data_IF_121537573361
#
_entry.id   IF_121537573361
#
_cell.length_a   1.000
_cell.length_b   1.000
_cell.length_c   1.000
_cell.angle_alpha   90.00
_cell.angle_beta   90.00
_cell.angle_gamma   90.00
#
_symmetry.space_group_name_H-M   'P 1'
#
loop_
_entity.id
_entity.type
_entity.pdbx_description
1 polymer ?
#
# COMPACT_ATOMS: atom_id res chain seq x y z
N UNK A 1 -88.60 23.13 -3.54
CA UNK A 1 -87.44 22.79 -2.46
C UNK A 1 -86.49 21.74 -3.24
N UNK A 2 -85.60 21.93 -3.57
CA UNK A 2 -84.38 20.76 -4.07
C UNK A 2 -83.40 20.51 -2.86
N UNK A 3 -83.56 19.16 -2.33
CA UNK A 3 -82.45 19.02 -1.41
C UNK A 3 -81.31 17.93 -1.90
N UNK A 4 -80.42 18.88 -1.73
CA UNK A 4 -79.08 17.90 -2.17
C UNK A 4 -78.53 17.08 -0.91
N UNK A 5 -78.53 15.77 -1.39
CA UNK A 5 -78.12 14.30 -0.05
C UNK A 5 -77.07 14.31 -0.69
N UNK A 6 -75.88 14.76 0.14
CA UNK A 6 -74.15 14.28 0.05
C UNK A 6 -74.05 13.00 0.64
N UNK A 7 -73.43 11.96 0.32
CA UNK A 7 -73.47 10.84 0.79
C UNK A 7 -72.06 10.74 1.09
N UNK A 8 -71.77 11.00 2.31
CA UNK A 8 -70.76 11.09 2.86
C UNK A 8 -69.97 9.83 3.14
N UNK A 9 -69.26 8.74 2.10
CA UNK A 9 -69.14 7.51 2.47
C UNK A 9 -67.30 7.21 3.33
N UNK A 10 -67.87 7.04 5.08
CA UNK A 10 -67.08 6.59 5.58
C UNK A 10 -65.53 5.81 4.64
N UNK A 11 -64.56 6.21 4.37
CA UNK A 11 -63.88 5.25 3.67
C UNK A 11 -62.89 4.60 5.01
N UNK A 12 -63.17 3.62 5.70
CA UNK A 12 -61.98 3.08 6.78
C UNK A 12 -60.30 3.32 5.99
N UNK A 13 -59.73 3.61 6.68
CA UNK A 13 -58.67 3.12 6.48
C UNK A 13 -58.10 1.70 7.03
N UNK A 14 -57.27 1.11 6.30
CA UNK A 14 -57.17 -0.69 6.30
C UNK A 14 -56.17 -0.21 7.69
N UNK A 15 -56.81 -0.95 8.70
CA UNK A 15 -56.26 -1.50 9.75
C UNK A 15 -54.74 -2.43 8.71
N UNK A 16 -53.90 -2.16 8.66
CA UNK A 16 -52.12 -2.31 8.69
C UNK A 16 -52.07 -3.23 10.00
N UNK A 17 -52.52 -4.72 9.57
CA UNK A 17 -51.83 -5.51 10.65
C UNK A 17 -50.25 -5.54 10.91
N UNK A 18 -49.38 -5.37 11.60
CA UNK A 18 -48.32 -5.67 12.38
C UNK A 18 -47.56 -6.83 11.49
N UNK A 19 -47.62 -6.96 10.05
CA UNK A 19 -46.85 -8.13 9.69
C UNK A 19 -45.73 -7.95 9.67
N UNK A 20 -44.43 -8.53 10.74
CA UNK A 20 -43.34 -8.63 10.52
C UNK A 20 -42.58 -8.69 9.25
N UNK A 21 -41.73 -7.97 8.67
CA UNK A 21 -41.17 -7.84 7.22
C UNK A 21 -39.93 -9.16 7.05
N UNK A 22 -40.48 -10.36 6.30
CA UNK A 22 -39.56 -11.50 6.04
C UNK A 22 -38.42 -11.00 5.56
N UNK A 23 -37.23 -10.76 6.25
CA UNK A 23 -35.94 -10.82 5.41
C UNK A 23 -35.35 -11.55 5.29
N UNK A 24 -34.27 -11.74 4.34
CA UNK A 24 -33.45 -12.74 4.20
C UNK A 24 -31.99 -12.29 3.83
N UNK A 25 -30.82 -12.83 3.49
CA UNK A 25 -29.39 -12.64 4.02
C UNK A 25 -28.93 -12.86 1.80
N UNK A 26 -28.19 -11.95 1.50
CA UNK A 26 -27.20 -11.85 0.43
C UNK A 26 -26.58 -11.59 0.37
N UNK A 27 -24.94 -12.39 -0.08
CA UNK A 27 -23.59 -11.43 -0.33
C UNK A 27 -23.58 -10.99 -1.71
N UNK A 28 -23.66 -9.20 -1.70
CA UNK A 28 -23.52 -8.49 -2.77
C UNK A 28 -22.04 -8.01 -3.17
N UNK A 29 -21.20 -8.17 -4.05
CA UNK A 29 -20.29 -7.63 -4.50
C UNK A 29 -20.67 -5.93 -5.08
N UNK A 30 -20.58 -5.13 -4.06
CA UNK A 30 -20.40 -3.92 -4.43
C UNK A 30 -19.89 -2.62 -4.61
N UNK A 31 -18.14 -3.17 -5.32
CA UNK A 31 -16.97 -2.68 -5.75
C UNK A 31 -16.29 -2.60 -6.70
N UNK A 32 -16.71 -4.38 -7.21
CA UNK A 32 -16.33 -4.98 -8.11
C UNK A 32 -14.99 -5.54 -7.98
N UNK A 33 -14.36 -5.24 -6.85
CA UNK A 33 -13.53 -5.84 -6.41
C UNK A 33 -13.49 -7.44 -5.61
N UNK A 34 -12.70 -8.36 -5.81
CA UNK A 34 -12.73 -9.60 -5.68
C UNK A 34 -13.24 -9.39 -4.09
N UNK A 35 -12.79 -9.02 -2.96
CA UNK A 35 -12.79 -8.78 -1.45
C UNK A 35 -14.02 -7.65 -1.42
N UNK A 36 -14.41 -6.87 -2.30
CA UNK A 36 -15.75 -5.87 -1.83
C UNK A 36 -16.80 -6.34 -1.82
N UNK A 37 -17.17 -7.47 -1.49
CA UNK A 37 -18.47 -8.12 -1.02
C UNK A 37 -18.84 -7.68 0.13
N UNK A 38 -20.20 -7.72 0.64
CA UNK A 38 -21.11 -7.10 1.23
C UNK A 38 -22.18 -8.11 1.94
N UNK A 39 -22.10 -8.59 3.06
CA UNK A 39 -23.57 -9.55 3.39
C UNK A 39 -24.43 -7.98 3.81
N UNK A 40 -25.75 -8.36 2.89
CA UNK A 40 -26.83 -7.73 2.91
C UNK A 40 -28.38 -8.52 3.06
N UNK A 41 -28.76 -8.07 4.57
CA UNK A 41 -29.91 -7.87 4.89
C UNK A 41 -31.03 -7.49 4.24
N UNK A 42 -32.03 -8.13 3.52
CA UNK A 42 -32.84 -7.67 2.34
C UNK A 42 -34.58 -8.28 2.79
N UNK A 43 -35.43 -7.15 2.64
CA UNK A 43 -37.07 -7.70 2.47
C UNK A 43 -37.00 -8.98 1.06
N UNK A 44 -37.47 -10.28 1.75
CA UNK A 44 -37.19 -11.19 0.81
C UNK A 44 -38.76 -11.29 -0.29
N UNK A 45 -40.13 -10.59 -0.02
CA UNK A 45 -40.91 -10.35 -0.89
C UNK A 45 -40.70 -9.25 -1.75
N UNK A 46 -39.49 -7.93 -1.75
CA UNK A 46 -39.19 -6.80 -2.62
C UNK A 46 -38.28 -7.63 -3.09
N UNK A 47 -37.54 -8.64 -2.97
CA UNK A 47 -36.32 -8.27 -3.06
C UNK A 47 -35.26 -6.91 -2.83
N UNK A 48 -35.15 -6.54 -1.51
CA UNK A 48 -34.99 -5.62 -0.97
C UNK A 48 -35.27 -4.23 -1.47
N UNK A 49 -36.18 -3.84 -2.41
CA UNK A 49 -36.63 -2.61 -2.63
C UNK A 49 -37.23 -1.72 -1.88
N UNK A 50 -38.31 -2.49 -0.94
CA UNK A 50 -38.15 -1.66 0.79
C UNK A 50 -36.91 -1.75 1.37
N UNK A 51 -36.74 -2.99 1.90
CA UNK A 51 -35.24 -2.84 3.12
C UNK A 51 -34.40 -3.71 2.47
N UNK A 52 -32.98 -2.82 2.60
CA UNK A 52 -31.78 -3.60 2.40
C UNK A 52 -30.59 -2.87 3.52
N UNK A 53 -29.95 -3.59 4.00
CA UNK A 53 -29.33 -2.98 5.33
C UNK A 53 -27.97 -4.25 5.19
N UNK A 54 -27.00 -3.53 5.46
CA UNK A 54 -25.65 -4.01 5.88
C UNK A 54 -25.64 -4.90 7.04
N UNK A 55 -25.02 -6.47 6.88
CA UNK A 55 -25.25 -7.06 7.78
C UNK A 55 -23.94 -7.63 8.04
N UNK A 56 -23.55 -8.46 9.89
CA UNK A 56 -22.55 -9.33 9.53
C UNK A 56 -22.48 -10.21 8.82
N UNK A 57 -21.34 -10.51 8.21
CA UNK A 57 -20.52 -11.23 6.92
C UNK A 57 -21.76 -13.15 7.20
N UNK A 58 -21.25 -13.59 8.58
CA UNK A 58 -21.67 -14.43 8.94
C UNK A 58 -22.94 -15.08 8.77
N UNK A 59 -23.93 -13.78 8.63
CA UNK A 59 -25.19 -14.12 8.58
C UNK A 59 -25.17 -14.28 6.58
N UNK A 60 -24.30 -14.16 6.13
CA UNK A 60 -24.71 -14.86 5.07
C UNK A 60 -23.68 -16.25 4.40
N UNK A 61 -23.47 -16.62 5.52
CA UNK A 61 -22.46 -18.38 5.49
C UNK A 61 -23.65 -18.85 5.37
N UNK A 62 -24.38 -19.95 4.30
CA UNK A 62 -24.32 -20.55 4.04
C UNK A 62 -23.79 -22.00 3.79
N UNK A 63 -24.52 -22.92 4.90
CA UNK A 63 -23.83 -24.54 4.45
C UNK A 63 -22.04 -24.38 4.83
N UNK A 64 -21.76 -25.46 4.14
CA UNK A 64 -20.26 -25.43 4.76
C UNK A 64 -19.19 -24.61 3.72
N UNK A 65 -18.17 -24.21 4.56
CA UNK A 65 -17.20 -23.44 4.13
C UNK A 65 -15.90 -24.29 4.12
N UNK A 66 -15.00 -23.16 2.93
CA UNK A 66 -13.64 -24.24 2.84
C UNK A 66 -12.70 -23.02 2.95
N UNK A 67 -11.48 -22.94 3.55
CA UNK A 67 -10.30 -22.07 3.22
C UNK A 67 -9.92 -22.10 2.03
N UNK A 68 -9.48 -20.80 1.05
CA UNK A 68 -9.19 -20.62 -0.08
C UNK A 68 -7.79 -20.01 0.07
N UNK A 69 -6.99 -19.95 -0.64
CA UNK A 69 -5.86 -18.97 -0.52
C UNK A 69 -5.99 -18.06 -2.01
N UNK A 70 -5.98 -16.86 -2.00
CA UNK A 70 -5.66 -16.40 -3.28
C UNK A 70 -4.37 -15.74 -3.57
N UNK A 71 -3.81 -16.43 -4.55
CA UNK A 71 -2.17 -16.12 -4.96
C UNK A 71 -2.23 -15.15 -5.53
N UNK A 72 -2.68 -14.10 -5.94
CA UNK A 72 -2.36 -12.59 -6.89
C UNK A 72 -2.59 -11.76 -5.76
N UNK A 73 -3.10 -12.04 -4.66
CA UNK A 73 -3.28 -10.97 -3.18
C UNK A 73 -2.48 -11.19 -1.88
N UNK A 74 -2.08 -12.83 -2.43
CA UNK A 74 -1.71 -13.30 -0.99
C UNK A 74 -2.88 -12.95 -0.01
N UNK A 75 -3.92 -13.59 0.17
CA UNK A 75 -4.67 -13.48 1.19
C UNK A 75 -5.79 -14.32 1.02
N UNK A 76 -5.79 -14.99 2.66
CA UNK A 76 -6.43 -16.08 2.47
C UNK A 76 -8.23 -15.91 3.03
N UNK A 77 -9.13 -16.41 2.54
CA UNK A 77 -10.13 -16.20 2.50
C UNK A 77 -11.09 -17.47 2.90
N UNK A 78 -12.19 -17.73 3.30
CA UNK A 78 -13.33 -18.63 3.56
C UNK A 78 -14.37 -18.22 2.92
N UNK A 79 -14.59 -19.40 1.81
CA UNK A 79 -15.48 -19.24 1.10
C UNK A 79 -16.51 -20.42 1.30
N UNK A 80 -18.04 -20.23 0.47
CA UNK A 80 -19.30 -21.20 0.54
C UNK A 80 -18.02 -22.46 -0.21
N UNK A 81 -18.34 -23.49 0.29
CA UNK A 81 -17.69 -24.76 -0.56
C UNK A 81 -18.55 -25.03 -2.19
N UNK A 82 -19.99 -24.66 -2.03
CA UNK A 82 -20.90 -25.31 -2.80
C UNK A 82 -20.36 -24.37 -4.65
N UNK A 83 -20.13 -22.90 -4.22
CA UNK A 83 -19.73 -21.91 -5.27
C UNK A 83 -18.71 -20.77 -5.17
N UNK A 84 -18.07 -21.84 -4.18
CA UNK A 84 -16.52 -20.73 -4.29
C UNK A 84 -16.12 -19.27 -3.84
N UNK A 85 -17.31 -19.16 -3.18
CA UNK A 85 -17.03 -17.95 -2.70
C UNK A 85 -18.07 -17.01 -3.51
N UNK A 86 -19.17 -17.22 -4.45
CA UNK A 86 -20.15 -16.52 -4.80
C UNK A 86 -21.06 -16.04 -4.07
N UNK A 87 -21.36 -17.27 -3.30
CA UNK A 87 -22.74 -16.28 -2.03
C UNK A 87 -21.86 -15.98 -0.44
N UNK A 88 -20.79 -16.44 -0.34
CA UNK A 88 -19.87 -16.01 0.73
C UNK A 88 -18.47 -16.16 0.68
N UNK A 89 -17.81 -14.62 0.40
CA UNK A 89 -16.55 -14.78 0.34
C UNK A 89 -16.13 -13.62 2.58
N UNK A 90 -15.28 -14.45 2.96
CA UNK A 90 -14.50 -13.56 3.90
C UNK A 90 -13.17 -13.83 4.04
N UNK A 91 -12.42 -12.51 4.62
CA UNK A 91 -11.14 -12.25 4.74
C UNK A 91 -10.89 -12.93 5.81
N UNK A 92 -9.91 -14.05 6.15
CA UNK A 92 -9.62 -14.45 7.43
C UNK A 92 -7.84 -14.30 7.85
N UNK A 93 -7.43 -14.64 9.22
CA UNK A 93 -5.86 -14.94 8.74
C UNK A 93 -5.16 -15.83 8.07
N UNK A 94 -4.07 -14.81 7.65
CA UNK A 94 -3.16 -15.68 6.41
C UNK A 94 -2.91 -17.54 7.07
N UNK A 95 -2.95 -17.44 8.54
CA UNK A 95 -2.14 -18.60 9.04
C UNK A 95 -3.40 -19.72 8.69
N UNK A 96 -4.69 -19.32 8.58
CA UNK A 96 -5.68 -20.33 8.38
C UNK A 96 -5.14 -21.04 7.15
N UNK A 97 -4.68 -20.24 6.18
CA UNK A 97 -4.36 -20.81 4.85
C UNK A 97 -3.10 -21.62 4.77
N UNK A 98 -2.19 -21.68 6.13
CA UNK A 98 -1.06 -22.33 5.93
C UNK A 98 -0.31 -23.61 5.75
N UNK A 99 0.03 -24.66 5.03
CA UNK A 99 0.69 -25.45 4.64
C UNK A 99 1.31 -26.53 5.65
N UNK A 100 1.89 -27.81 5.65
CA UNK A 100 2.61 -28.45 6.41
C UNK A 100 3.73 -28.09 5.91
N UNK A 101 4.12 -27.63 4.61
CA UNK A 101 5.11 -27.88 4.05
C UNK A 101 5.97 -26.80 3.24
N UNK A 102 5.88 -25.86 4.60
CA UNK A 102 6.58 -24.14 3.90
C UNK A 102 7.73 -24.23 4.44
N UNK A 103 8.50 -23.23 3.47
CA UNK A 103 10.29 -22.60 3.55
C UNK A 103 9.98 -20.90 4.22
N UNK A 104 11.05 -20.38 4.57
CA UNK A 104 11.18 -19.08 4.47
C UNK A 104 12.84 -18.97 3.10
N UNK A 105 12.45 -18.18 2.15
CA UNK A 105 13.18 -17.77 1.55
C UNK A 105 12.83 -16.43 1.11
N UNK A 106 13.86 -15.96 0.18
CA UNK A 106 13.87 -14.76 -0.93
C UNK A 106 13.43 -15.11 -1.85
N UNK A 107 12.15 -14.78 -2.67
CA UNK A 107 11.31 -14.70 -3.49
C UNK A 107 10.30 -13.81 -4.11
N UNK A 108 9.98 -13.63 -5.38
CA UNK A 108 9.64 -13.12 -6.33
C UNK A 108 8.18 -13.37 -6.18
N UNK A 109 6.88 -12.64 -5.53
CA UNK A 109 5.57 -13.25 -6.31
C UNK A 109 5.23 -12.02 -6.88
N UNK A 110 4.64 -12.30 -8.01
CA UNK A 110 4.30 -11.13 -9.06
C UNK A 110 5.09 -10.41 -9.32
N UNK A 111 5.02 -8.37 -8.91
CA UNK A 111 6.25 -7.71 -9.12
C UNK A 111 6.56 -7.37 -7.57
N UNK A 112 6.07 -8.20 -6.67
CA UNK A 112 6.90 -8.29 -5.18
C UNK A 112 7.91 -9.21 -5.29
N UNK A 113 9.49 -8.67 -4.78
CA UNK A 113 10.55 -9.24 -4.53
C UNK A 113 10.54 -8.56 -2.99
N UNK A 114 10.57 -10.18 -1.58
CA UNK A 114 11.36 -10.37 -0.86
C UNK A 114 11.61 -11.21 -0.01
N UNK A 115 11.20 -11.00 1.63
CA UNK A 115 11.49 -12.23 2.14
C UNK A 115 10.31 -12.97 2.19
N UNK A 116 9.60 -14.44 2.01
CA UNK A 116 8.43 -15.53 1.97
C UNK A 116 8.24 -16.44 3.24
N UNK A 117 7.58 -16.41 3.36
CA UNK A 117 6.80 -17.87 4.30
C UNK A 117 6.05 -18.33 3.15
N UNK A 118 6.47 -19.68 2.24
CA UNK A 118 5.24 -20.35 1.04
C UNK A 118 5.56 -21.20 1.55
N UNK A 119 4.40 -22.54 0.40
CA UNK A 119 4.12 -23.65 0.56
C UNK A 119 5.43 -23.91 -0.43
N UNK A 120 5.92 -24.67 -0.46
CA UNK A 120 7.37 -25.34 -1.21
C UNK A 120 7.20 -26.04 -1.82
N UNK A 121 6.03 -27.00 -1.79
CA UNK A 121 5.22 -27.93 -3.42
C UNK A 121 4.60 -27.21 -4.42
N UNK A 122 3.94 -26.09 -3.95
CA UNK A 122 3.02 -25.53 -4.89
C UNK A 122 3.58 -24.17 -5.46
N UNK A 123 4.90 -24.02 -4.54
CA UNK A 123 5.61 -23.02 -5.25
C UNK A 123 4.90 -21.64 -5.07
N UNK A 124 4.30 -21.45 -3.64
CA UNK A 124 3.22 -20.40 -3.25
C UNK A 124 1.97 -20.52 -3.63
N UNK A 125 1.45 -21.41 -4.61
CA UNK A 125 0.18 -21.09 -5.24
C UNK A 125 -1.05 -21.16 -4.40
N UNK A 126 -0.69 -22.06 -3.03
CA UNK A 126 -1.77 -22.62 -1.78
C UNK A 126 -1.31 -21.87 -0.43
N UNK A 127 -0.43 -21.13 -0.33
CA UNK A 127 -0.01 -20.02 0.63
C UNK A 127 1.62 -19.33 0.25
N UNK A 128 1.66 -18.35 0.58
CA UNK A 128 2.21 -17.58 0.77
C UNK A 128 2.16 -16.29 1.93
N UNK A 129 3.54 -15.66 2.65
CA UNK A 129 2.97 -14.59 3.38
C UNK A 129 4.73 -13.96 3.59
N UNK A 130 4.65 -12.66 3.08
CA UNK A 130 5.41 -11.68 3.53
C UNK A 130 5.83 -11.73 4.84
N UNK A 131 7.28 -11.47 5.09
CA UNK A 131 7.68 -11.89 6.29
C UNK A 131 8.82 -10.48 6.50
N UNK A 132 9.10 -10.15 7.90
CA UNK A 132 10.80 -9.06 7.40
C UNK A 132 11.60 -9.43 6.90
N UNK A 133 12.48 -8.58 6.16
CA UNK A 133 13.78 -8.84 5.69
C UNK A 133 14.77 -9.95 6.78
N UNK A 134 14.45 -9.47 7.99
CA UNK A 134 15.65 -9.99 8.79
C UNK A 134 15.23 -11.49 9.18
N UNK A 135 13.65 -12.30 8.56
CA UNK A 135 13.59 -13.47 9.21
C UNK A 135 14.23 -14.56 8.25
N UNK A 136 14.55 -13.94 7.20
CA UNK A 136 15.27 -14.63 5.65
C UNK A 136 17.01 -14.77 6.04
N UNK A 137 17.63 -14.22 7.17
CA UNK A 137 18.77 -13.65 7.37
C UNK A 137 20.07 -15.26 6.69
N UNK A 138 19.35 -16.59 6.80
CA UNK A 138 20.13 -17.56 6.92
C UNK A 138 19.78 -18.02 5.60
N UNK A 139 19.21 -17.69 4.46
CA UNK A 139 19.47 -17.75 2.89
C UNK A 139 20.11 -16.67 2.27
N UNK A 140 20.66 -15.64 3.49
CA UNK A 140 21.33 -14.54 2.24
C UNK A 140 22.97 -14.64 2.52
N UNK A 141 23.45 -15.10 1.57
CA UNK A 141 25.10 -14.89 1.34
C UNK A 141 25.67 -13.34 1.82
N UNK A 142 25.22 -12.45 0.58
CA UNK A 142 25.61 -11.07 0.68
C UNK A 142 24.68 -10.15 -0.11
N UNK A 143 24.91 -8.81 0.23
CA UNK A 143 23.77 -7.67 -0.65
C UNK A 143 25.51 -7.20 -1.13
N UNK A 144 24.26 -6.85 -2.67
CA UNK A 144 25.43 -6.17 -3.70
C UNK A 144 24.62 -5.15 -4.47
N UNK A 145 25.21 -3.33 -4.28
CA UNK A 145 24.73 -2.63 -4.76
C UNK A 145 25.19 -2.65 -6.50
N UNK A 146 24.32 -2.44 -7.28
CA UNK A 146 24.67 -2.51 -8.53
C UNK A 146 24.13 -0.80 -9.04
N UNK A 147 25.39 -0.06 -9.51
CA UNK A 147 24.67 1.32 -10.36
C UNK A 147 24.44 0.99 -11.26
N UNK A 148 22.89 1.69 -11.28
CA UNK A 148 22.27 1.95 -13.05
C UNK A 148 22.54 3.67 -13.57
N UNK A 149 22.57 4.23 -12.53
CA UNK A 149 23.03 5.48 -13.24
C UNK A 149 23.71 6.39 -12.38
N UNK A 150 24.70 7.74 -12.64
CA UNK A 150 25.07 8.79 -11.96
C UNK A 150 24.92 8.60 -10.62
N UNK A 151 23.36 9.00 -10.11
CA UNK A 151 22.90 9.16 -9.34
C UNK A 151 21.80 7.88 -8.68
N UNK A 152 22.08 7.20 -9.26
CA UNK A 152 21.06 6.26 -9.00
C UNK A 152 21.65 4.40 -8.82
N UNK A 153 21.11 3.44 -8.36
CA UNK A 153 21.28 2.22 -8.22
C UNK A 153 20.38 0.98 -7.82
N UNK A 154 20.42 0.24 -7.97
CA UNK A 154 19.28 -1.35 -7.26
C UNK A 154 20.35 -1.71 -6.47
N UNK A 155 19.67 -2.47 -5.30
CA UNK A 155 20.34 -3.49 -4.41
C UNK A 155 19.71 -4.51 -4.49
N UNK A 156 20.52 -5.89 -4.17
CA UNK A 156 20.45 -6.88 -4.69
C UNK A 156 20.74 -7.81 -3.52
N UNK A 157 20.05 -9.04 -3.08
CA UNK A 157 20.20 -10.26 -2.37
C UNK A 157 21.27 -11.12 -3.35
N UNK A 158 22.17 -11.58 -2.67
CA UNK A 158 22.67 -13.20 -3.58
C UNK A 158 22.13 -14.29 -2.36
N UNK A 159 21.28 -15.18 -3.23
CA UNK A 159 21.03 -16.30 -2.27
C UNK A 159 22.14 -17.47 -2.79
N UNK A 160 21.86 -18.29 -1.66
CA UNK A 160 22.53 -19.65 -1.95
C UNK A 160 22.82 -20.59 -3.55
N UNK A 161 21.85 -20.04 -4.31
CA UNK A 161 21.98 -20.51 -5.84
C UNK A 161 22.25 -19.70 -6.37
N UNK A 162 23.27 -18.25 -5.79
CA UNK A 162 23.78 -17.27 -6.70
C UNK A 162 22.48 -15.95 -7.39
N UNK A 163 21.60 -16.83 -7.24
CA UNK A 163 20.34 -16.01 -7.77
C UNK A 163 20.12 -14.76 -7.37
N UNK A 164 20.46 -13.19 -8.34
CA UNK A 164 20.18 -11.83 -7.64
C UNK A 164 18.96 -11.67 -7.22
N UNK A 165 18.49 -11.54 -6.61
CA UNK A 165 16.91 -11.07 -6.16
C UNK A 165 16.79 -9.27 -5.54
N UNK A 166 15.83 -8.21 -6.81
CA UNK A 166 16.10 -7.37 -5.93
C UNK A 166 15.27 -6.77 -4.52
N UNK A 167 16.51 -5.97 -3.72
CA UNK A 167 15.70 -5.95 -2.23
C UNK A 167 15.79 -4.04 -2.28
N UNK A 168 15.07 -3.87 -1.12
CA UNK A 168 15.21 -2.05 -0.70
C UNK A 168 16.54 -2.19 -0.74
N UNK A 169 16.84 -0.63 -1.08
CA UNK A 169 18.40 -0.10 -1.03
C UNK A 169 19.06 0.09 0.57
N UNK A 170 18.40 0.04 1.37
CA UNK A 170 18.83 0.21 2.65
C UNK A 170 19.19 -0.92 3.08
N UNK A 171 19.67 -2.25 2.56
CA UNK A 171 20.25 -3.33 3.06
C UNK A 171 21.18 -3.28 2.06
N UNK A 172 21.97 -2.45 1.05
CA UNK A 172 23.06 -2.33 0.83
C UNK A 172 23.85 -0.97 1.33
N UNK A 173 23.39 -0.50 2.12
CA UNK A 173 23.76 0.56 2.79
C UNK A 173 25.19 -0.52 3.39
N UNK A 174 26.10 0.57 3.54
CA UNK A 174 27.56 0.05 3.78
C UNK A 174 26.99 1.19 5.33
N UNK A 175 27.97 0.13 6.82
CA UNK A 175 28.11 0.88 7.72
C UNK A 175 28.71 2.53 8.00
N UNK A 176 29.51 2.61 7.03
CA UNK A 176 29.69 3.94 6.86
C UNK A 176 29.37 4.92 5.84
N UNK A 177 28.91 6.33 5.86
CA UNK A 177 28.73 6.73 4.53
C UNK A 177 28.57 8.32 4.72
N UNK A 178 28.97 9.09 3.81
CA UNK A 178 28.81 10.81 4.00
C UNK A 178 27.37 10.74 3.41
N UNK A 179 27.43 12.34 3.36
CA UNK A 179 26.50 13.04 2.83
C UNK A 179 27.03 14.50 1.89
N UNK A 180 26.27 13.76 0.69
CA UNK A 180 26.71 14.81 -0.46
C UNK A 180 26.30 15.31 -1.33
N UNK A 181 26.20 16.89 -1.27
CA UNK A 181 25.04 17.69 -1.92
C UNK A 181 25.77 18.24 -3.47
N UNK A 182 24.84 17.81 -4.45
CA UNK A 182 25.30 17.56 -5.85
C UNK A 182 24.41 18.89 -6.75
N UNK A 183 24.85 19.78 -6.88
CA UNK A 183 24.24 21.26 -7.67
C UNK A 183 24.19 20.08 -9.19
N UNK A 184 22.50 20.99 -9.08
CA UNK A 184 21.66 20.46 -10.25
C UNK A 184 22.00 21.84 -11.26
N UNK A 185 22.12 22.89 -10.45
CA UNK A 185 22.01 24.20 -11.61
C UNK A 185 22.81 25.11 -10.48
N UNK A 186 22.47 26.50 -10.45
CA UNK A 186 23.02 27.33 -10.36
C UNK A 186 22.03 27.80 -8.84
N UNK A 187 20.99 27.80 -8.44
CA UNK A 187 20.00 27.44 -7.25
C UNK A 187 19.34 26.34 -7.22
N UNK A 188 19.61 25.60 -7.65
CA UNK A 188 18.93 23.67 -6.88
C UNK A 188 20.32 22.89 -7.03
N UNK A 189 19.57 21.73 -6.11
CA UNK A 189 21.24 20.40 -6.26
C UNK A 189 20.01 19.61 -5.35
N UNK A 190 21.15 18.10 -5.57
CA UNK A 190 19.96 17.35 -4.58
C UNK A 190 21.15 16.51 -3.87
N UNK A 191 20.82 15.90 -2.44
CA UNK A 191 21.52 15.70 -1.13
C UNK A 191 21.16 14.33 -1.49
N UNK A 192 22.52 13.35 -1.62
CA UNK A 192 22.98 12.15 -1.40
C UNK A 192 23.89 11.56 -0.28
N UNK A 193 23.42 10.50 0.19
CA UNK A 193 24.01 9.48 1.24
C UNK A 193 24.78 8.60 0.25
N UNK A 194 26.14 8.54 0.38
CA UNK A 194 27.22 7.82 -0.44
C UNK A 194 28.07 6.79 0.33
N UNK A 195 28.29 5.74 -0.24
CA UNK A 195 29.22 5.03 0.83
C UNK A 195 30.54 5.62 0.61
N UNK A 196 31.64 5.60 1.72
CA UNK A 196 32.91 6.54 2.07
C UNK A 196 33.64 6.10 0.58
N UNK A 197 33.51 4.97 0.38
CA UNK A 197 34.55 4.50 -0.75
C UNK A 197 34.11 4.75 -2.00
N UNK A 198 32.85 5.66 -2.40
CA UNK A 198 32.35 5.34 -3.93
C UNK A 198 30.85 5.41 -4.24
N UNK A 199 30.69 6.10 -5.36
CA UNK A 199 29.02 6.01 -5.65
C UNK A 199 28.62 4.45 -6.26
N UNK A 200 29.76 3.86 -6.51
CA UNK A 200 29.59 2.74 -7.01
C UNK A 200 29.01 1.45 -6.04
N UNK A 201 29.39 1.88 -5.07
CA UNK A 201 29.06 0.98 -3.72
C UNK A 201 27.83 1.35 -3.02
N UNK A 202 27.39 2.27 -2.82
CA UNK A 202 26.39 3.14 -2.97
C UNK A 202 25.67 4.07 -2.87
N UNK A 203 24.81 4.74 -2.84
CA UNK A 203 24.27 6.32 -3.04
C UNK A 203 22.42 6.02 -3.63
N UNK A 204 22.25 6.89 -2.55
CA UNK A 204 20.84 7.24 -2.63
C UNK A 204 20.37 8.85 -2.33
N UNK A 205 19.29 9.31 -2.64
CA UNK A 205 18.88 10.73 -2.66
C UNK A 205 18.37 10.64 -1.34
N UNK A 206 18.51 11.90 -0.45
CA UNK A 206 17.99 11.72 0.70
C UNK A 206 17.56 13.38 0.88
N UNK A 207 16.41 13.63 2.13
CA UNK A 207 16.30 15.25 2.42
C UNK A 207 17.43 15.83 2.27
N UNK A 208 17.52 17.29 1.88
CA UNK A 208 18.46 18.38 1.65
C UNK A 208 19.07 18.10 3.30
N UNK A 209 18.02 18.59 4.16
CA UNK A 209 18.67 18.96 5.66
C UNK A 209 19.96 17.85 6.03
N UNK A 210 19.90 16.40 5.45
CA UNK A 210 21.22 15.78 6.20
C UNK A 210 22.26 16.01 4.97
N UNK A 211 22.68 17.08 4.25
CA UNK A 211 23.67 17.60 3.71
C UNK A 211 23.91 19.14 4.24
N UNK A 212 22.62 19.67 4.89
CA UNK A 212 22.98 20.73 5.53
C UNK A 212 24.51 21.09 6.35
N UNK A 213 25.40 21.91 6.23
CA UNK A 213 26.77 22.18 7.05
C UNK A 213 26.04 23.03 8.17
N UNK A 214 26.88 22.95 9.35
CA UNK A 214 26.85 23.65 10.35
C UNK A 214 26.92 25.60 10.04
N UNK A 215 27.72 25.46 9.07
CA UNK A 215 27.69 27.19 8.81
C UNK A 215 26.72 27.76 7.95
N UNK A 216 25.34 28.00 7.89
CA UNK A 216 24.90 28.50 6.41
C UNK A 216 24.60 29.74 6.72
N UNK A 217 24.60 31.03 5.28
CA UNK A 217 23.97 32.62 5.52
C UNK A 217 22.23 32.21 4.72
N UNK A 218 22.17 33.22 4.30
CA UNK A 218 21.28 33.76 3.42
C UNK A 218 21.22 34.34 2.66
N UNK A 219 20.99 34.04 1.56
CA UNK A 219 21.48 34.93 -0.14
C UNK A 219 20.98 35.57 -0.68
N UNK A 220 20.16 36.50 -1.31
CA UNK A 220 19.16 36.64 -2.14
C UNK A 220 19.67 36.61 -3.20
N UNK A 221 19.37 35.80 -4.32
CA UNK A 221 20.03 35.36 -6.37
C UNK A 221 19.03 35.53 -6.85
N UNK A 222 19.47 36.33 -7.59
CA UNK A 222 18.62 37.11 -8.59
C UNK A 222 19.13 36.69 -9.92
N UNK A 223 18.37 35.80 -10.73
CA UNK A 223 18.23 35.17 -11.86
C UNK A 223 18.28 36.22 -13.14
N UNK A 224 19.35 35.88 -14.37
CA UNK A 224 19.28 37.37 -15.46
C UNK A 224 18.19 37.15 -15.99
N UNK A 225 17.38 37.92 -16.46
CA UNK A 225 16.90 38.34 -16.97
C UNK A 225 14.89 38.61 -16.07
N UNK A 226 15.50 38.14 -14.77
CA UNK A 226 14.50 38.03 -13.65
C UNK A 226 14.07 39.49 -13.00
N UNK A 227 12.83 39.80 -12.74
CA UNK A 227 12.88 41.38 -11.84
C UNK A 227 12.97 41.20 -10.41
N UNK A 228 12.45 39.61 -10.02
CA UNK A 228 12.71 39.56 -8.75
C UNK A 228 13.98 38.59 -8.56
N UNK A 229 14.31 38.31 -7.63
CA UNK A 229 15.70 37.32 -6.89
C UNK A 229 14.61 36.45 -6.00
N UNK A 230 15.25 35.39 -5.57
CA UNK A 230 14.73 34.35 -4.51
C UNK A 230 15.96 34.52 -3.47
N UNK A 231 15.26 34.36 -1.96
CA UNK A 231 16.48 34.30 -0.90
C UNK A 231 16.23 32.55 -0.84
N UNK A 232 17.63 32.35 -0.53
CA UNK A 232 18.29 30.81 -0.60
C UNK A 232 19.03 30.80 1.16
N UNK A 233 19.17 29.37 1.42
CA UNK A 233 19.70 29.56 2.88
C UNK A 233 21.05 28.65 1.87
N UNK A 234 22.13 28.96 1.96
CA UNK A 234 23.60 28.65 1.11
C UNK A 234 24.57 27.96 2.32
N UNK A 235 25.34 27.07 1.90
CA UNK A 235 26.69 26.91 2.98
C UNK A 235 27.30 27.88 2.40
N UNK A 236 28.33 28.70 3.83
CA UNK A 236 28.57 29.91 3.98
C UNK A 236 30.38 29.90 3.53
N UNK A 237 30.86 28.42 3.47
CA UNK A 237 32.02 28.54 3.07
C UNK A 237 32.41 28.22 1.67
N UNK A 238 31.50 28.12 0.70
CA UNK A 238 31.59 27.57 -0.86
C UNK A 238 30.50 28.59 -1.67
N UNK A 239 29.66 29.14 -0.22
CA UNK A 239 28.66 29.96 -0.76
C UNK A 239 27.68 29.64 -2.14
N UNK A 240 27.40 28.29 -1.50
CA UNK A 240 25.79 27.51 -2.15
C UNK A 240 26.46 26.00 -2.90
N UNK A 241 27.72 25.89 -3.08
CA UNK A 241 28.34 25.20 -3.78
C UNK A 241 28.43 23.62 -3.12
N UNK A 242 28.31 23.62 -2.34
CA UNK A 242 27.95 21.76 -1.15
C UNK A 242 26.83 22.08 -0.39
N UNK A 243 25.57 23.76 -0.35
CA UNK A 243 24.62 23.37 0.04
C UNK A 243 23.35 24.33 -0.74
N UNK A 244 22.59 24.22 -1.18
CA UNK A 244 21.77 25.55 -1.00
C UNK A 244 19.97 25.29 -1.60
N UNK A 245 19.13 25.66 -0.52
CA UNK A 245 17.83 25.73 -0.58
C UNK A 245 16.99 27.07 -0.52
N UNK A 246 16.26 26.74 -1.32
CA UNK A 246 14.56 27.85 -1.15
C UNK A 246 14.47 27.94 0.13
N UNK A 247 14.10 29.20 0.57
CA UNK A 247 13.63 29.52 1.45
C UNK A 247 12.35 30.98 1.54
N UNK A 248 11.93 31.54 2.89
CA UNK A 248 10.90 32.77 2.60
C UNK A 248 12.10 34.01 2.76
N UNK A 249 11.56 35.01 1.38
CA UNK A 249 12.22 35.97 1.23
C UNK A 249 12.01 37.21 2.73
N UNK A 250 11.90 36.89 3.01
CA UNK A 250 11.63 37.46 5.15
C UNK A 250 13.23 37.09 5.64
N UNK A 251 13.57 36.42 4.90
CA UNK A 251 15.21 35.59 5.51
C UNK A 251 16.45 36.43 5.22
N UNK A 252 16.23 37.12 3.85
CA UNK A 252 17.02 37.67 3.48
C UNK A 252 17.09 39.37 3.39
N UNK A 253 17.06 39.66 4.89
CA UNK A 253 16.71 41.05 5.18
C UNK A 253 18.18 41.87 4.91
#
# INVERSE_FOLDING_TARGET
MRFLIIVLTLVSPPLFADGALITDYRWENIKGGLFDGECIEYDRQTQGRMFKKRAAAENCKTGETQLAFHFPSGECVEVDAETGGKNYLSKTDIENCKTPNTVTKLQTFGDQSGCYEYDFPSKGKEYYKKLKMQDCSENVQSYFFKQTSKSSGECFAKDNDEKLIPVKLEFCKPESTLYIFKLKDRTSGYCYEQAIEGEEFYIDEVAKKHCRPNETEYVYIKQEGQKNGRCFLVDKETAGKKYIELTSLKNCK
#
